data_IF_842212343351
#
_entry.id   IF_842212343351
#
_cell.length_a   1.000
_cell.length_b   1.000
_cell.length_c   1.000
_cell.angle_alpha   90.00
_cell.angle_beta   90.00
_cell.angle_gamma   90.00
#
_symmetry.space_group_name_H-M   'P 1'
#
loop_
_entity.id
_entity.type
_entity.pdbx_description
1 polymer ?
#
# COMPACT_ATOMS: atom_id res chain seq x y z
N UNK A 1 0.59 5.04 -14.64
CA UNK A 1 1.40 6.34 -12.99
C UNK A 1 2.22 6.83 -13.37
N UNK A 2 2.50 8.12 -12.76
CA UNK A 2 3.49 8.98 -12.60
C UNK A 2 4.80 8.53 -11.94
N UNK A 3 6.05 8.85 -11.51
CA UNK A 3 6.81 8.22 -10.97
C UNK A 3 7.13 8.71 -9.60
N UNK A 4 6.29 9.71 -9.42
CA UNK A 4 6.17 10.24 -7.70
C UNK A 4 5.10 9.25 -7.37
N UNK A 5 4.20 8.71 -8.18
CA UNK A 5 3.11 7.39 -7.71
C UNK A 5 3.48 6.27 -7.56
N UNK A 6 4.62 6.11 -8.31
CA UNK A 6 5.57 5.25 -8.50
C UNK A 6 6.54 4.88 -7.11
N UNK A 7 7.30 5.59 -6.93
CA UNK A 7 7.62 5.96 -5.39
C UNK A 7 7.22 5.73 -4.54
N UNK A 8 6.00 6.31 -4.43
CA UNK A 8 4.69 6.38 -3.02
C UNK A 8 4.56 4.78 -3.05
N UNK A 9 3.84 4.07 -4.23
CA UNK A 9 3.60 2.47 -3.98
C UNK A 9 4.90 1.97 -3.76
N UNK A 10 6.43 2.12 -4.05
CA UNK A 10 7.52 1.04 -3.25
C UNK A 10 7.68 0.92 -2.09
N UNK A 11 7.15 2.41 -1.42
CA UNK A 11 7.65 2.74 -0.27
C UNK A 11 7.15 2.45 0.71
N UNK A 12 5.25 1.99 0.24
CA UNK A 12 3.78 1.51 1.20
C UNK A 12 4.28 0.29 0.95
N UNK A 13 4.64 -0.99 -0.41
CA UNK A 13 5.06 -1.70 -0.30
C UNK A 13 6.58 -2.42 0.96
N UNK A 14 7.69 -1.82 0.26
CA UNK A 14 8.66 -1.79 1.50
C UNK A 14 7.89 -2.13 3.03
N UNK A 15 7.28 -0.93 3.46
CA UNK A 15 7.13 -0.50 4.52
C UNK A 15 5.89 -1.95 5.53
N UNK A 16 4.88 -2.43 4.32
CA UNK A 16 3.55 -2.66 4.90
C UNK A 16 3.92 -4.60 4.65
N UNK A 17 4.85 -4.89 3.64
CA UNK A 17 4.77 -6.52 3.09
C UNK A 17 6.08 -6.74 3.44
N UNK A 18 5.82 -8.31 3.01
CA UNK A 18 7.18 -8.95 3.22
C UNK A 18 7.91 -9.35 1.79
N UNK A 19 8.00 -7.88 1.23
CA UNK A 19 8.81 -8.27 -0.45
C UNK A 19 10.17 -8.28 -0.03
N UNK A 20 10.62 -9.33 -0.60
CA UNK A 20 12.18 -9.41 -0.58
C UNK A 20 12.86 -9.75 0.69
N UNK A 21 11.74 -9.91 1.43
CA UNK A 21 12.08 -10.58 2.92
C UNK A 21 13.60 -11.18 3.61
N UNK A 22 14.13 -10.98 4.11
CA UNK A 22 15.21 -12.24 4.86
C UNK A 22 15.13 -11.99 6.40
N UNK A 23 15.45 -12.54 7.15
CA UNK A 23 15.92 -12.73 8.39
C UNK A 23 16.39 -11.92 9.01
N UNK A 24 17.29 -10.78 8.42
CA UNK A 24 18.04 -9.39 8.72
C UNK A 24 17.37 -8.19 8.89
N UNK A 25 15.86 -8.58 8.05
CA UNK A 25 14.98 -7.51 7.85
C UNK A 25 13.89 -7.37 9.27
N UNK A 26 13.29 -6.06 9.88
CA UNK A 26 12.45 -6.02 11.27
C UNK A 26 11.30 -6.44 10.40
N UNK A 27 10.27 -6.97 11.20
CA UNK A 27 9.03 -7.25 10.71
C UNK A 27 8.06 -5.77 10.13
N UNK A 28 7.37 -5.94 9.16
CA UNK A 28 6.68 -4.93 8.61
C UNK A 28 5.76 -3.93 9.41
N UNK A 29 5.41 -2.87 9.52
CA UNK A 29 5.28 -1.74 9.77
C UNK A 29 3.45 -1.92 9.99
N UNK A 30 2.52 -1.54 11.06
CA UNK A 30 0.95 -1.61 10.78
C UNK A 30 0.57 -0.73 10.30
N UNK A 31 -0.57 -0.60 9.31
CA UNK A 31 -1.07 0.14 8.34
C UNK A 31 -0.82 1.70 9.41
N UNK A 32 -1.96 1.67 10.77
CA UNK A 32 -1.75 2.94 11.61
C UNK A 32 -0.72 3.69 11.58
N UNK A 33 0.42 2.86 11.67
CA UNK A 33 1.75 3.16 11.81
C UNK A 33 2.77 4.08 10.39
N UNK A 34 2.25 3.61 9.15
CA UNK A 34 2.65 3.85 8.26
C UNK A 34 1.77 5.36 7.92
N UNK A 35 0.27 5.34 8.18
CA UNK A 35 -0.32 6.25 8.12
C UNK A 35 0.33 7.63 8.83
N UNK A 36 0.82 7.36 9.93
CA UNK A 36 1.11 8.18 11.02
C UNK A 36 2.53 9.20 10.40
N UNK A 37 3.44 7.81 9.75
CA UNK A 37 4.54 8.60 9.32
C UNK A 37 4.19 9.67 8.14
N UNK A 38 3.40 8.95 7.20
CA UNK A 38 2.72 10.16 6.19
C UNK A 38 2.15 11.41 6.40
N UNK A 39 1.02 11.47 7.40
CA UNK A 39 0.57 12.48 8.01
C UNK A 39 1.78 13.35 8.83
N UNK A 40 2.45 12.87 9.43
CA UNK A 40 3.66 14.23 10.41
C UNK A 40 4.46 14.07 9.39
N UNK A 41 4.34 13.72 8.23
CA UNK A 41 5.48 14.68 6.86
C UNK A 41 6.37 13.50 7.08
N UNK A 42 7.12 12.66 8.00
CA UNK A 42 8.26 11.36 8.10
C UNK A 42 8.41 11.46 7.03
N UNK A 43 7.18 10.49 5.73
CA UNK A 43 7.65 10.10 4.55
C UNK A 43 6.93 10.88 3.49
N UNK A 44 7.36 11.11 2.54
CA UNK A 44 6.59 11.63 1.00
C UNK A 44 7.96 10.86 -0.07
N UNK A 45 6.87 9.80 -0.55
CA UNK A 45 6.98 9.05 -1.47
C UNK A 45 8.24 7.92 -0.93
N UNK A 46 9.61 8.26 -1.39
CA UNK A 46 10.93 7.21 -1.16
C UNK A 46 11.99 7.76 0.07
N UNK A 47 11.01 9.67 0.55
CA UNK A 47 11.85 10.23 1.09
C UNK A 47 11.60 9.57 2.56
N UNK A 48 12.09 9.73 3.88
CA UNK A 48 12.10 9.67 5.50
C UNK A 48 12.75 10.57 5.72
N UNK A 49 12.27 11.20 6.89
CA UNK A 49 13.12 12.51 7.92
C UNK A 49 12.50 11.80 9.41
N UNK A 50 13.74 12.53 10.04
CA UNK A 50 13.31 11.75 11.10
C UNK A 50 12.40 13.38 11.78
N UNK A 51 11.22 13.22 12.68
CA UNK A 51 10.11 14.23 13.32
C UNK A 51 9.75 13.82 14.53
N UNK A 52 9.53 15.22 15.56
CA UNK A 52 9.70 14.90 16.31
C UNK A 52 7.95 13.49 17.52
N UNK A 53 7.42 13.17 16.25
CA UNK A 53 6.15 13.10 16.11
C UNK A 53 6.41 11.65 16.03
N UNK A 54 7.50 10.92 15.16
CA UNK A 54 7.80 9.44 14.78
C UNK A 54 9.19 9.10 16.62
N UNK A 55 9.13 7.93 16.75
CA UNK A 55 9.99 7.31 17.54
C UNK A 55 11.38 6.88 16.87
N UNK A 56 12.17 7.02 17.37
CA UNK A 56 13.40 6.65 16.49
C UNK A 56 13.47 5.14 15.93
N UNK A 57 12.64 4.38 17.01
CA UNK A 57 12.65 2.53 16.81
C UNK A 57 11.88 2.50 15.32
N UNK A 58 10.68 3.59 15.33
CA UNK A 58 9.87 3.72 13.95
C UNK A 58 10.54 4.04 13.01
N UNK A 59 11.80 4.66 13.07
CA UNK A 59 12.27 5.26 11.85
C UNK A 59 12.86 4.65 11.60
N UNK A 60 14.09 4.04 12.19
CA UNK A 60 15.01 3.33 12.04
C UNK A 60 14.57 1.71 11.77
N UNK A 61 13.37 1.06 11.93
CA UNK A 61 12.48 -0.19 11.04
C UNK A 61 12.30 0.54 9.63
N UNK A 62 11.15 1.83 9.84
CA UNK A 62 10.68 1.96 8.24
C UNK A 62 12.24 2.38 7.11
N UNK A 63 13.49 2.84 7.68
CA UNK A 63 14.60 3.21 7.42
C UNK A 63 15.24 1.84 6.16
N UNK A 64 15.31 0.53 7.36
CA UNK A 64 15.49 -0.64 7.00
C UNK A 64 14.65 -1.02 5.83
N UNK A 65 13.29 -1.10 6.04
CA UNK A 65 12.67 -2.02 5.37
C UNK A 65 12.45 -1.31 3.61
N UNK A 66 12.68 0.36 3.62
CA UNK A 66 12.84 0.86 2.55
C UNK A 66 14.01 0.71 1.53
N UNK A 67 15.07 0.07 2.37
CA UNK A 67 16.06 -0.37 1.24
C UNK A 67 15.77 -1.58 0.17
N UNK A 68 14.40 -1.69 0.32
CA UNK A 68 14.09 -2.77 -0.67
C UNK A 68 13.27 -2.32 -1.76
N UNK A 69 13.33 -1.09 -1.84
CA UNK A 69 12.39 -0.07 -3.02
C UNK A 69 12.45 -0.81 -4.09
N UNK A 70 14.20 -0.90 -4.71
CA UNK A 70 13.83 -1.61 -6.12
C UNK A 70 13.57 -3.10 -6.40
N UNK A 71 13.25 -3.78 -5.19
CA UNK A 71 13.01 -4.74 -5.27
C UNK A 71 10.96 -5.11 -5.65
N UNK A 72 10.67 -3.60 -5.02
CA UNK A 72 9.60 -3.06 -5.14
C UNK A 72 8.84 -2.97 -6.32
N UNK A 73 9.81 -2.10 -6.89
CA UNK A 73 9.44 -1.78 -8.71
C UNK A 73 9.54 -2.58 -8.94
N UNK A 74 10.20 -3.88 -9.12
CA UNK A 74 10.23 -4.88 -9.75
C UNK A 74 9.10 -5.59 -9.52
N UNK A 75 8.76 -5.91 -8.63
CA UNK A 75 7.49 -6.62 -8.03
C UNK A 75 5.83 -6.08 -8.63
N UNK A 76 6.16 -4.48 -8.40
CA UNK A 76 4.61 -3.89 -9.28
C UNK A 76 5.15 -3.96 -10.55
N UNK A 77 6.02 -4.41 -11.18
CA UNK A 77 6.17 -4.83 -12.99
C UNK A 77 5.59 -6.16 -12.97
N UNK A 78 6.15 -6.75 -12.37
CA UNK A 78 5.65 -8.24 -12.43
C UNK A 78 3.95 -8.45 -12.18
N UNK A 79 3.59 -7.74 -11.20
CA UNK A 79 1.54 -7.47 -11.13
C UNK A 79 1.40 -7.33 -12.67
N UNK A 80 1.50 -5.82 -12.78
CA UNK A 80 1.47 -5.50 -14.17
C UNK A 80 1.17 -6.58 -15.21
N UNK A 81 2.52 -7.05 -15.19
CA UNK A 81 2.46 -8.22 -16.89
C UNK A 81 1.38 -9.21 -16.59
N UNK A 82 0.71 -9.61 -15.37
CA UNK A 82 -0.34 -10.47 -14.98
C UNK A 82 -1.41 -9.80 -14.94
N UNK A 83 -1.23 -8.84 -15.62
CA UNK A 83 -3.14 -8.09 -15.77
C UNK A 83 -3.33 -7.37 -14.31
N UNK A 84 -2.93 -6.80 -13.08
CA UNK A 84 -2.78 -6.68 -12.35
C UNK A 84 -2.59 -4.94 -12.21
N UNK A 85 -3.28 -4.33 -11.67
CA UNK A 85 -2.94 -3.12 -11.27
C UNK A 85 -2.86 -2.70 -10.05
N UNK A 86 -1.83 -1.68 -9.77
CA UNK A 86 -1.62 -1.18 -8.19
C UNK A 86 -2.30 0.18 -8.11
N UNK A 87 -3.33 0.77 -7.28
CA UNK A 87 -4.25 1.55 -7.16
C UNK A 87 -3.58 2.29 -6.00
N UNK A 88 -3.52 3.61 -5.66
CA UNK A 88 -3.43 4.40 -4.07
C UNK A 88 -4.56 5.43 -4.54
N UNK A 89 -4.28 5.71 -3.09
CA UNK A 89 -5.45 6.13 -2.61
C UNK A 89 -5.24 7.83 -2.69
N UNK A 90 -4.45 8.35 -3.60
CA UNK A 90 -4.56 9.87 -3.96
C UNK A 90 -4.93 9.66 -5.16
N UNK A 91 -4.99 8.68 -6.22
CA UNK A 91 -5.56 8.23 -7.30
C UNK A 91 -7.26 8.20 -7.39
N UNK A 92 -7.79 8.69 -8.78
CA UNK A 92 -9.16 9.59 -8.87
C UNK A 92 -9.67 8.25 -8.83
N UNK A 93 -9.19 6.84 -9.06
CA UNK A 93 -10.09 5.70 -9.13
C UNK A 93 -10.32 5.03 -7.88
N UNK A 94 -10.11 5.34 -6.69
CA UNK A 94 -9.71 4.84 -5.48
C UNK A 94 -11.48 4.95 -5.12
N UNK A 95 -11.73 3.73 -4.73
CA UNK A 95 -12.97 3.69 -3.77
C UNK A 95 -13.26 4.61 -3.01
N UNK A 96 -14.04 5.70 -2.92
CA UNK A 96 -14.92 6.40 -2.01
C UNK A 96 -14.76 6.05 -0.89
N UNK A 97 -15.47 5.19 -1.01
CA UNK A 97 -16.18 4.25 0.69
C UNK A 97 -14.87 3.75 1.47
N UNK A 98 -13.31 3.86 1.35
CA UNK A 98 -12.57 3.00 1.95
C UNK A 98 -12.04 4.81 2.66
N UNK A 99 -11.75 6.00 2.44
CA UNK A 99 -11.47 6.72 2.77
C UNK A 99 -12.25 7.07 4.29
N UNK A 100 -13.44 6.36 4.32
CA UNK A 100 -13.99 6.11 5.88
C UNK A 100 -13.13 5.43 7.24
N UNK A 101 -12.40 4.35 6.44
CA UNK A 101 -11.72 3.76 7.36
C UNK A 101 -10.69 4.52 8.29
N UNK A 102 -10.38 5.75 7.93
CA UNK A 102 -9.12 6.60 8.92
C UNK A 102 -7.87 6.11 8.51
N UNK A 103 -7.37 5.62 9.31
CA UNK A 103 -5.85 5.06 9.63
C UNK A 103 -5.80 3.45 9.67
N UNK A 104 -7.15 2.92 9.16
CA UNK A 104 -7.37 1.34 8.55
C UNK A 104 -7.61 1.60 7.40
N UNK A 105 -7.32 2.63 6.96
CA UNK A 105 -7.45 2.42 5.06
C UNK A 105 -6.41 2.05 4.64
N UNK A 106 -6.40 0.96 3.34
CA UNK A 106 -5.64 0.58 2.85
C UNK A 106 -4.63 1.65 1.95
N UNK A 107 -3.20 1.50 2.14
CA UNK A 107 -2.28 2.78 1.21
C UNK A 107 -1.97 1.92 -0.24
N UNK A 108 -2.72 0.53 -0.32
CA UNK A 108 -2.05 0.77 -2.21
C UNK A 108 -3.46 -0.74 -2.05
N UNK A 109 -3.59 -1.15 -2.94
CA UNK A 109 -4.98 -2.27 -3.63
C UNK A 109 -4.21 -2.31 -4.85
N UNK A 110 -3.84 -3.73 -5.18
CA UNK A 110 -3.53 -4.20 -6.69
C UNK A 110 -5.34 -4.96 -6.79
N UNK A 111 -5.54 -4.44 -8.40
CA UNK A 111 -6.65 -4.88 -8.37
C UNK A 111 -6.50 -5.10 -9.75
N UNK A 112 -7.60 -6.08 -10.67
CA UNK A 112 -7.71 -7.06 -11.75
C UNK A 112 -9.38 -6.13 -11.95
N UNK A 113 -8.70 -5.56 -13.45
CA UNK A 113 -10.24 -5.79 -14.19
C UNK A 113 -9.72 -3.95 -14.18
N UNK A 114 -10.72 -3.23 -14.99
CA UNK A 114 -10.90 -2.15 -15.25
C UNK A 114 -11.47 -1.01 -14.09
N UNK A 115 -10.61 0.65 -13.68
CA UNK A 115 -10.49 0.91 -12.82
C UNK A 115 -12.29 1.71 -12.43
N UNK A 116 -12.82 1.72 -13.32
CA UNK A 116 -14.41 2.04 -13.03
C UNK A 116 -15.03 1.49 -12.90
N UNK A 117 -14.54 0.62 -12.48
CA UNK A 117 -15.35 -0.76 -11.86
C UNK A 117 -15.53 -0.86 -10.16
N UNK A 118 -14.43 -0.35 -9.76
CA UNK A 118 -14.15 -0.20 -8.17
C UNK A 118 -14.65 0.82 -7.83
N UNK A 119 -15.40 1.60 -8.17
CA UNK A 119 -16.37 2.08 -7.38
C UNK A 119 -17.88 2.18 -7.58
N UNK A 120 -18.05 0.58 -8.19
CA UNK A 120 -19.54 0.43 -8.90
C UNK A 120 -19.75 -0.89 -8.14
N UNK A 121 -19.02 -1.32 -8.03
CA UNK A 121 -19.59 -3.28 -8.20
C UNK A 121 -19.17 -3.81 -6.95
N UNK A 122 -17.74 -4.40 -7.57
CA UNK A 122 -16.39 -5.50 -6.45
C UNK A 122 -15.31 -5.17 -6.47
N UNK A 123 -14.48 -5.26 -6.32
CA UNK A 123 -13.08 -5.41 -6.38
C UNK A 123 -12.39 -6.58 -5.74
N UNK A 124 -11.41 -7.11 -6.39
CA UNK A 124 -10.88 -8.11 -6.63
C UNK A 124 -9.54 -7.33 -5.87
N UNK A 125 -8.85 -7.77 -4.50
CA UNK A 125 -7.49 -7.15 -4.11
C UNK A 125 -6.44 -8.28 -3.27
N UNK A 126 -5.35 -7.43 -3.35
CA UNK A 126 -4.54 -8.46 -3.53
C UNK A 126 -2.93 -7.34 -2.46
N UNK A 127 -2.75 -7.90 -1.46
CA UNK A 127 -1.29 -6.63 -0.62
C UNK A 127 -0.97 -7.41 0.70
N UNK A 128 -0.44 -6.51 1.57
CA UNK A 128 -0.09 -7.15 2.70
C UNK A 128 -0.87 -8.32 3.80
N UNK A 129 -2.14 -7.76 3.07
CA UNK A 129 -2.87 -8.61 3.64
C UNK A 129 -4.17 -8.43 2.98
N UNK A 130 -5.37 -9.87 2.50
CA UNK A 130 -6.28 -9.88 1.53
C UNK A 130 -7.43 -9.01 2.17
N UNK A 131 -8.21 -8.00 1.21
CA UNK A 131 -9.26 -7.39 1.39
C UNK A 131 -10.55 -8.10 0.93
N UNK A 132 -11.57 -8.44 1.90
CA UNK A 132 -12.90 -8.92 1.27
C UNK A 132 -13.85 -7.41 0.64
N UNK A 133 -14.28 -7.05 -0.20
CA UNK A 133 -15.82 -6.75 -0.63
C UNK A 133 -16.78 -7.04 -0.67
N UNK A 134 -17.54 -6.46 -0.70
CA UNK A 134 -19.10 -7.18 -1.11
C UNK A 134 -19.92 -6.10 -2.45
N UNK A 135 -20.40 -6.88 -3.17
CA UNK A 135 -21.23 -6.23 -4.05
C UNK A 135 -22.53 -5.43 -3.49
N UNK A 136 -23.53 -4.58 -4.35
CA UNK A 136 -24.80 -4.06 -3.59
C UNK A 136 -25.39 -5.38 -3.24
N UNK A 137 -26.06 -5.57 -2.10
CA UNK A 137 -27.13 -6.63 -2.06
C UNK A 137 -26.69 -8.36 -2.10
N UNK A 138 -25.05 -8.33 -1.92
CA UNK A 138 -24.43 -9.55 -2.81
C UNK A 138 -23.08 -9.98 -1.38
N UNK A 139 -23.07 -10.68 -1.02
CA UNK A 139 -22.12 -11.05 -0.56
C UNK A 139 -21.10 -11.70 -1.80
N UNK A 140 -19.93 -10.99 -1.86
CA UNK A 140 -18.32 -12.24 -1.99
C UNK A 140 -17.31 -12.22 -1.82
N UNK A 141 -16.82 -13.55 -1.78
CA UNK A 141 -15.73 -13.68 -0.81
C UNK A 141 -14.44 -13.76 -1.76
N UNK A 142 -13.45 -12.32 -1.45
CA UNK A 142 -12.17 -12.69 -2.22
C UNK A 142 -11.78 -14.02 -0.82
N UNK A 143 -11.02 -14.74 -1.48
CA UNK A 143 -10.39 -15.89 -0.30
C UNK A 143 -8.85 -15.49 0.03
N UNK A 144 -9.13 -15.32 1.34
CA UNK A 144 -7.72 -15.13 1.92
C UNK A 144 -6.96 -15.67 2.24
#
# INVERSE_FOLDING_TARGET
MTEKLMETACARLCLLTHIAWDSSLPPPLSRPAVHRLIESGALSGLVLRETPSISKATYDRAQMLLTRAKNASLEIKNYEKRGYRLLLPEEKHWPTALHKLGNQEPLFLFTKGTREILNRKKVAVAGSRKIEYRTAGRSERAHV
#
